data_IF_806674780570
#
_entry.id   IF_806674780570
#
_cell.length_a   1.000
_cell.length_b   1.000
_cell.length_c   1.000
_cell.angle_alpha   90.00
_cell.angle_beta   90.00
_cell.angle_gamma   90.00
#
_symmetry.space_group_name_H-M   'P 1'
#
loop_
_entity.id
_entity.type
_entity.pdbx_description
1 polymer ?
#
# COMPACT_ATOMS: atom_id res chain seq x y z
N UNK A 1 11.29 15.76 -11.80
CA UNK A 1 10.42 15.22 -12.71
C UNK A 1 9.16 15.32 -11.66
N UNK A 2 8.14 15.55 -11.90
CA UNK A 2 6.74 14.69 -10.84
C UNK A 2 5.99 14.23 -11.44
N UNK A 3 6.40 12.89 -10.69
CA UNK A 3 4.82 11.88 -11.05
C UNK A 3 3.74 12.29 -10.30
N UNK A 4 2.36 12.27 -10.82
CA UNK A 4 1.03 12.21 -10.54
C UNK A 4 0.43 11.02 -10.44
N UNK A 5 -0.17 10.45 -9.03
CA UNK A 5 -0.77 9.34 -8.89
C UNK A 5 -2.44 9.48 -8.44
N UNK A 6 -3.30 8.42 -9.33
CA UNK A 6 -4.51 8.75 -8.69
C UNK A 6 -4.32 7.89 -7.41
N UNK A 7 -5.78 7.42 -6.61
CA UNK A 7 -5.88 7.49 -5.19
C UNK A 7 -5.21 5.58 -5.33
N UNK A 8 -6.04 4.86 -6.20
CA UNK A 8 -5.74 3.58 -6.64
C UNK A 8 -4.22 3.16 -6.84
N UNK A 9 -3.55 4.22 -7.77
CA UNK A 9 -2.24 3.99 -8.03
C UNK A 9 -1.48 4.36 -6.67
N UNK A 10 -1.42 5.31 -5.83
CA UNK A 10 -1.18 5.11 -4.56
C UNK A 10 -1.13 4.07 -3.62
N UNK A 11 -2.35 3.84 -3.69
CA UNK A 11 -3.22 2.54 -2.97
C UNK A 11 -1.86 1.45 -3.33
N UNK A 12 -2.15 1.08 -4.63
CA UNK A 12 -1.14 -0.33 -5.10
C UNK A 12 0.31 0.29 -4.97
N UNK A 13 0.88 1.13 -5.12
CA UNK A 13 2.06 1.48 -4.86
C UNK A 13 2.46 1.28 -3.46
N UNK A 14 1.65 1.88 -2.66
CA UNK A 14 1.79 1.46 -0.96
C UNK A 14 1.90 0.24 -0.68
N UNK A 15 0.73 -0.85 -1.09
CA UNK A 15 1.07 -2.20 -0.85
C UNK A 15 2.27 -3.27 -1.41
N UNK A 16 2.87 -2.53 -2.86
CA UNK A 16 3.81 -3.12 -3.17
C UNK A 16 4.93 -2.81 -2.67
N UNK A 17 5.43 -1.78 -2.21
CA UNK A 17 5.96 -1.42 -1.19
C UNK A 17 6.38 -1.53 0.41
N UNK A 18 5.50 -1.93 0.83
CA UNK A 18 5.23 -2.58 1.94
C UNK A 18 5.48 -4.37 1.72
N UNK A 19 5.12 -5.19 0.50
CA UNK A 19 5.70 -6.21 0.76
C UNK A 19 7.21 -6.31 0.43
N UNK A 20 7.38 -5.23 -0.48
CA UNK A 20 9.22 -5.20 -0.66
C UNK A 20 9.91 -4.80 0.94
N UNK A 21 9.39 -3.86 1.18
CA UNK A 21 10.05 -3.74 2.49
C UNK A 21 10.31 -5.11 3.88
N UNK A 22 9.37 -5.37 3.61
CA UNK A 22 9.28 -6.97 4.62
C UNK A 22 10.59 -7.61 3.69
N UNK A 23 10.62 -8.03 2.60
CA UNK A 23 11.52 -8.84 2.33
C UNK A 23 13.29 -8.02 2.15
N UNK A 24 13.28 -6.95 2.31
CA UNK A 24 14.62 -6.02 1.90
C UNK A 24 15.10 -6.23 3.76
N UNK A 25 13.92 -6.16 4.40
CA UNK A 25 14.37 -6.66 6.36
C UNK A 25 15.31 -7.99 6.31
N UNK A 26 15.03 -8.37 5.79
CA UNK A 26 14.65 -9.88 5.89
C UNK A 26 16.69 -10.17 4.91
N UNK A 27 16.76 -9.36 3.74
CA UNK A 27 17.88 -9.62 3.27
C UNK A 27 19.28 -8.49 3.77
N UNK A 28 18.74 -7.02 4.48
CA UNK A 28 19.72 -6.28 5.54
C UNK A 28 20.04 -7.15 6.74
N UNK A 29 19.13 -8.09 7.45
CA UNK A 29 19.84 -9.12 7.85
C UNK A 29 21.18 -10.05 7.61
N UNK A 30 20.11 -11.05 6.67
CA UNK A 30 21.44 -12.02 6.22
C UNK A 30 22.44 -11.60 5.49
N UNK A 31 22.83 -10.02 5.03
CA UNK A 31 24.05 -9.83 4.67
C UNK A 31 25.36 -9.69 5.58
N UNK A 32 25.96 -10.30 4.93
CA UNK A 32 27.36 -10.36 5.82
C UNK A 32 28.50 -9.00 5.80
N UNK A 33 28.19 -8.11 4.40
CA UNK A 33 29.27 -7.51 3.84
C UNK A 33 28.52 -6.14 4.77
N UNK A 34 29.34 -5.30 5.15
CA UNK A 34 28.82 -4.16 5.62
C UNK A 34 28.39 -3.18 5.00
N UNK A 35 29.44 -2.95 3.76
CA UNK A 35 29.04 -1.90 2.67
C UNK A 35 27.60 -2.00 2.47
N UNK A 36 27.47 -2.79 1.58
CA UNK A 36 26.79 -3.54 0.97
C UNK A 36 25.38 -3.17 1.92
N UNK A 37 25.25 -4.16 3.16
CA UNK A 37 24.18 -3.96 4.44
C UNK A 37 24.35 -2.46 4.17
N UNK A 38 24.68 -1.21 4.16
CA UNK A 38 24.79 0.02 4.39
C UNK A 38 23.81 0.47 3.14
N UNK A 39 23.68 0.19 2.05
CA UNK A 39 23.33 0.37 0.49
C UNK A 39 22.13 0.28 0.77
N UNK A 40 21.82 -1.37 1.33
CA UNK A 40 20.27 -1.56 1.62
C UNK A 40 19.60 -0.89 2.64
N UNK A 41 20.31 -0.26 3.88
CA UNK A 41 19.72 0.98 4.79
C UNK A 41 19.09 2.16 4.04
N UNK A 42 20.39 2.49 3.16
CA UNK A 42 19.32 3.50 2.41
C UNK A 42 18.50 3.80 1.41
N UNK A 43 18.47 2.37 0.73
CA UNK A 43 16.99 1.72 -0.47
C UNK A 43 16.15 2.06 1.03
N UNK A 44 16.30 0.56 2.19
CA UNK A 44 14.94 1.10 3.04
C UNK A 44 14.63 2.44 3.40
N UNK A 45 15.31 3.48 3.79
CA UNK A 45 14.86 4.49 4.12
C UNK A 45 14.50 5.42 3.07
N UNK A 46 14.63 5.57 1.59
CA UNK A 46 14.23 5.96 0.70
C UNK A 46 12.52 5.68 0.39
N UNK A 47 12.59 4.02 0.34
CA UNK A 47 11.20 3.90 0.14
C UNK A 47 10.42 3.92 1.47
N UNK A 48 10.89 4.37 2.73
CA UNK A 48 9.97 4.63 3.68
C UNK A 48 9.63 5.84 3.69
N UNK A 49 10.28 6.64 3.27
CA UNK A 49 10.20 8.26 3.03
C UNK A 49 8.63 8.27 1.74
N UNK A 50 8.72 7.38 0.77
CA UNK A 50 7.92 7.34 -0.03
C UNK A 50 6.78 6.65 0.57
N UNK A 51 6.67 5.62 1.33
CA UNK A 51 5.51 5.13 1.95
C UNK A 51 5.06 6.57 2.93
N UNK A 52 5.68 7.01 3.63
CA UNK A 52 4.97 7.94 4.49
C UNK A 52 4.32 9.37 4.01
N UNK A 53 4.98 9.41 2.88
CA UNK A 53 4.24 10.56 1.88
C UNK A 53 2.91 9.86 1.28
N UNK A 54 3.02 8.57 0.55
CA UNK A 54 1.94 8.42 0.46
C UNK A 54 0.36 8.32 1.55
N UNK A 55 1.11 7.95 2.64
CA UNK A 55 0.08 8.06 4.20
C UNK A 55 0.05 9.70 4.61
N UNK A 56 0.63 10.26 4.02
CA UNK A 56 0.29 11.90 4.77
C UNK A 56 -0.35 12.62 3.23
N UNK A 57 -1.16 11.57 2.09
CA UNK A 57 -1.89 12.49 1.09
C UNK A 57 -3.44 12.06 1.29
N UNK A 58 -4.11 12.93 1.89
CA UNK A 58 -5.51 12.84 2.82
C UNK A 58 -6.43 12.64 1.69
N UNK A 59 -6.21 12.13 0.65
CA UNK A 59 -6.81 11.32 -0.54
C UNK A 59 -7.20 9.95 -0.03
N UNK A 60 -6.56 9.28 0.99
CA UNK A 60 -6.75 8.26 0.99
C UNK A 60 -8.17 7.37 1.24
N UNK A 61 -9.03 7.76 0.63
CA UNK A 61 -10.41 6.95 1.00
C UNK A 61 -10.57 5.46 0.16
N UNK A 62 -10.36 4.37 0.89
CA UNK A 62 -10.36 3.16 0.25
C UNK A 62 -11.28 3.33 -0.97
N UNK A 63 -10.97 2.57 -2.21
CA UNK A 63 -11.99 2.69 -3.20
C UNK A 63 -12.83 1.76 -2.55
N UNK A 64 -14.39 2.25 -2.71
CA UNK A 64 -15.08 1.03 -1.79
C UNK A 64 -15.69 0.70 -2.85
N UNK A 65 -15.09 -0.83 -2.77
CA UNK A 65 -15.76 -1.71 -3.58
C UNK A 65 -17.02 -2.70 -3.08
N UNK A 66 -17.63 -2.03 -2.69
CA UNK A 66 -19.18 -2.04 -2.02
C UNK A 66 -20.01 -2.78 -3.41
N UNK A 67 -19.84 -4.26 -3.14
CA UNK A 67 -21.05 -4.95 -4.12
C UNK A 67 -22.15 -4.33 -3.84
N UNK A 68 -23.04 -3.66 -4.68
CA UNK A 68 -24.53 -3.78 -4.25
C UNK A 68 -25.16 -4.99 -4.80
N UNK A 69 -25.37 -5.47 -3.61
CA UNK A 69 -26.50 -6.61 -3.60
C UNK A 69 -27.97 -5.44 -3.33
N UNK A 70 -29.01 -5.63 -4.07
CA UNK A 70 -30.48 -5.02 -4.03
C UNK A 70 -30.97 -6.26 -3.78
N UNK A 71 -31.27 -6.35 -2.18
CA UNK A 71 -32.15 -7.44 -1.68
C UNK A 71 -33.40 -6.74 -1.96
N UNK A 72 -34.38 -7.05 -2.62
CA UNK A 72 -35.48 -6.61 -3.01
C UNK A 72 -36.72 -7.59 -2.30
N UNK A 73 -37.10 -7.42 -0.69
CA UNK A 73 -37.81 -8.27 -0.44
C UNK A 73 -39.51 -7.92 -0.85
N UNK A 74 -40.23 -8.83 -1.27
CA UNK A 74 -41.60 -8.85 -2.10
C UNK A 74 -42.41 -9.41 -0.34
N UNK A 75 -42.89 -8.12 -0.30
CA UNK A 75 -44.19 -8.07 0.97
C UNK A 75 -45.12 -8.77 0.30
N UNK A 76 -45.70 -10.28 0.69
CA UNK A 76 -46.83 -11.39 0.38
C UNK A 76 -47.55 -11.45 2.03
N UNK A 77 -48.40 -10.01 1.61
CA UNK A 77 -49.53 -9.89 2.41
C UNK A 77 -50.57 -11.13 2.15
N UNK A 78 -51.22 -11.78 3.92
CA UNK A 78 -52.03 -12.99 3.67
C UNK A 78 -53.26 -12.07 4.43
N UNK A 79 -54.27 -12.09 3.68
CA UNK A 79 -55.85 -11.58 3.99
C UNK A 79 -56.06 -12.70 5.02
#
# INVERSE_FOLDING_TARGET
MQLQLTDHEAHLLRQVLDSYLKDLRGEIVDTDNPSFRRELRGERDALVSIVDRLDHNPSMSPPAIVKMVQVTTVLTEYD
#
